data_IF_062520515118
#
_entry.id   IF_062520515118
#
_cell.length_a   1.000
_cell.length_b   1.000
_cell.length_c   1.000
_cell.angle_alpha   90.00
_cell.angle_beta   90.00
_cell.angle_gamma   90.00
#
_symmetry.space_group_name_H-M   'P 1'
#
loop_
_entity.id
_entity.type
_entity.pdbx_description
1 polymer ?
#
# COMPACT_ATOMS: atom_id res chain seq x y z
N UNK A 1 -13.03 33.56 6.37
CA UNK A 1 -11.80 32.04 6.62
C UNK A 1 -11.80 31.30 7.26
N UNK A 2 -12.12 31.60 7.95
CA UNK A 2 -12.43 30.26 9.46
C UNK A 2 -13.23 29.12 8.70
N UNK A 3 -14.50 29.84 8.62
CA UNK A 3 -15.69 28.63 8.26
C UNK A 3 -15.45 27.51 7.21
N UNK A 4 -14.83 28.43 6.09
CA UNK A 4 -14.02 27.44 4.87
C UNK A 4 -13.45 26.09 5.38
N UNK A 5 -11.82 26.62 6.34
CA UNK A 5 -10.99 26.01 6.57
C UNK A 5 -11.53 25.16 7.43
N UNK A 6 -12.77 25.70 8.66
CA UNK A 6 -12.98 23.82 9.89
C UNK A 6 -14.15 23.46 8.48
N UNK A 7 -14.80 23.30 7.18
CA UNK A 7 -15.37 22.72 6.60
C UNK A 7 -14.52 21.93 6.25
N UNK A 8 -13.59 22.32 5.33
CA UNK A 8 -12.30 21.35 4.77
C UNK A 8 -11.70 20.63 6.03
N UNK A 9 -11.16 20.91 7.31
CA UNK A 9 -10.57 20.20 8.08
C UNK A 9 -11.92 19.24 8.61
N UNK A 10 -13.03 19.48 8.88
CA UNK A 10 -13.63 18.33 9.31
C UNK A 10 -13.86 16.76 7.89
N UNK A 11 -13.88 17.53 6.80
CA UNK A 11 -14.12 16.49 6.18
C UNK A 11 -12.79 15.58 5.46
N UNK A 12 -11.82 16.36 6.12
CA UNK A 12 -10.11 15.66 6.03
C UNK A 12 -10.61 14.54 7.45
N UNK A 13 -10.92 14.99 8.30
CA UNK A 13 -11.21 14.14 9.69
C UNK A 13 -11.97 12.86 9.61
N UNK A 14 -13.69 13.31 8.45
CA UNK A 14 -14.09 12.09 8.59
C UNK A 14 -13.93 10.88 7.41
N UNK A 15 -12.83 11.21 6.49
CA UNK A 15 -12.38 10.73 5.13
C UNK A 15 -11.18 9.58 5.81
N UNK A 16 -10.52 10.42 6.61
CA UNK A 16 -9.45 9.58 7.81
C UNK A 16 -10.03 8.68 8.24
N UNK A 17 -11.31 9.00 9.37
CA UNK A 17 -11.98 8.55 9.86
C UNK A 17 -12.37 6.64 9.85
N UNK A 18 -13.32 7.19 8.28
CA UNK A 18 -13.21 5.89 7.63
C UNK A 18 -12.22 5.66 6.91
N UNK A 19 -11.16 5.87 6.54
CA UNK A 19 -10.34 4.97 5.65
C UNK A 19 -9.35 3.96 6.93
N UNK A 20 -9.29 5.01 8.14
CA UNK A 20 -9.39 3.77 9.61
C UNK A 20 -9.68 2.83 10.00
N UNK A 21 -11.17 2.83 9.90
CA UNK A 21 -12.06 2.34 10.18
C UNK A 21 -12.28 0.73 9.41
N UNK A 22 -12.32 1.17 8.00
CA UNK A 22 -11.88 0.30 6.88
C UNK A 22 -10.50 -0.88 7.13
N UNK A 23 -9.54 0.04 7.08
CA UNK A 23 -8.31 -0.71 7.12
C UNK A 23 -8.54 -1.28 8.61
N UNK A 24 -9.11 -1.18 9.56
CA UNK A 24 -9.06 -1.48 11.14
C UNK A 24 -10.19 -2.81 10.56
N UNK A 25 -11.35 -2.68 10.10
CA UNK A 25 -11.94 -4.04 9.93
C UNK A 25 -11.26 -4.99 9.00
N UNK A 26 -10.48 -4.53 7.84
CA UNK A 26 -9.85 -5.70 7.23
C UNK A 26 -8.54 -6.47 8.03
N UNK A 27 -7.74 -5.79 8.76
CA UNK A 27 -7.24 -6.36 9.67
C UNK A 27 -7.63 -6.85 10.81
N UNK A 28 -8.92 -6.54 11.32
CA UNK A 28 -9.43 -7.44 12.31
C UNK A 28 -10.08 -8.71 11.36
N UNK A 29 -10.90 -8.71 10.33
CA UNK A 29 -11.75 -9.98 9.47
C UNK A 29 -10.12 -10.84 9.38
N UNK A 30 -8.51 -10.64 8.86
CA UNK A 30 -7.69 -11.23 8.58
C UNK A 30 -7.55 -11.85 9.96
N UNK A 31 -7.38 -11.26 10.91
CA UNK A 31 -6.92 -11.68 12.15
C UNK A 31 -7.78 -12.93 12.56
N UNK A 32 -8.96 -12.78 12.52
CA UNK A 32 -10.24 -13.46 12.52
C UNK A 32 -9.81 -15.11 11.60
N UNK A 33 -10.06 -14.52 10.55
CA UNK A 33 -9.33 -16.04 9.60
C UNK A 33 -7.96 -16.91 9.64
N UNK A 34 -7.09 -15.68 10.00
CA UNK A 34 -6.09 -16.35 10.92
C UNK A 34 -5.98 -17.09 11.96
N UNK A 35 -6.47 -16.60 13.17
CA UNK A 35 -6.78 -17.28 14.26
C UNK A 35 -7.65 -18.56 14.14
N UNK A 36 -9.20 -18.46 13.14
CA UNK A 36 -10.07 -19.73 13.48
C UNK A 36 -9.18 -21.08 12.24
N UNK A 37 -8.37 -20.56 10.78
CA UNK A 37 -7.68 -21.09 10.39
C UNK A 37 -6.53 -22.07 11.39
N UNK A 38 -5.67 -21.41 11.46
CA UNK A 38 -4.97 -21.79 12.47
C UNK A 38 -5.37 -22.69 14.03
N UNK A 39 -6.82 -22.75 14.51
CA UNK A 39 -7.38 -23.58 15.63
C UNK A 39 -8.06 -24.70 14.92
N UNK A 40 -8.35 -24.52 13.30
CA UNK A 40 -9.06 -25.29 12.63
C UNK A 40 -7.86 -26.42 12.75
N UNK A 41 -6.94 -25.94 11.99
CA UNK A 41 -5.81 -27.08 11.77
C UNK A 41 -5.42 -27.57 12.88
N UNK A 42 -5.18 -27.17 13.86
CA UNK A 42 -4.80 -27.59 15.46
C UNK A 42 -5.61 -28.73 15.61
N UNK A 43 -7.37 -28.53 15.51
CA UNK A 43 -7.67 -29.32 15.49
C UNK A 43 -7.73 -30.54 14.91
N UNK A 44 -7.95 -30.55 13.69
CA UNK A 44 -7.73 -31.67 12.69
C UNK A 44 -7.27 -31.89 12.24
N UNK A 45 -5.82 -32.13 12.18
CA UNK A 45 -4.55 -32.47 11.81
C UNK A 45 -4.67 -32.99 10.53
N UNK A 46 -5.25 -32.01 9.64
CA UNK A 46 -5.74 -31.97 8.21
C UNK A 46 -4.57 -31.64 7.67
N UNK A 47 -4.28 -32.74 6.78
CA UNK A 47 -3.63 -32.74 5.36
C UNK A 47 -2.09 -31.21 5.87
N UNK A 48 -1.33 -31.68 5.94
CA UNK A 48 0.24 -31.12 6.13
C UNK A 48 0.14 -30.09 4.18
N UNK A 49 -0.28 -31.00 3.43
CA UNK A 49 -0.24 -30.81 2.07
C UNK A 49 -1.11 -29.35 1.56
N UNK A 50 -2.45 -29.16 1.98
CA UNK A 50 -3.41 -28.23 1.96
C UNK A 50 -2.73 -26.77 2.52
N UNK A 51 -2.06 -27.02 3.89
CA UNK A 51 -1.58 -26.15 4.32
C UNK A 51 -0.22 -25.63 3.62
N UNK A 52 0.80 -26.23 3.10
CA UNK A 52 1.77 -26.16 2.38
C UNK A 52 1.14 -25.03 1.18
N UNK A 53 0.14 -25.37 0.77
CA UNK A 53 -0.27 -24.78 -0.22
C UNK A 53 -0.69 -23.73 -0.58
N UNK A 54 -1.55 -23.59 1.30
CA UNK A 54 -2.02 -21.79 1.81
C UNK A 54 -0.95 -21.22 1.89
N UNK A 55 0.25 -21.87 2.63
CA UNK A 55 1.81 -21.35 3.19
C UNK A 55 2.57 -20.86 1.97
N UNK A 56 2.11 -21.52 0.82
CA UNK A 56 2.79 -20.92 -0.69
C UNK A 56 2.27 -20.21 -1.74
N UNK A 57 1.00 -19.65 -1.29
CA UNK A 57 -0.11 -18.79 -1.96
C UNK A 57 0.52 -17.62 -2.48
N UNK A 58 1.21 -17.50 -3.44
CA UNK A 58 1.59 -15.88 -4.36
C UNK A 58 0.42 -15.46 -4.92
N UNK A 59 0.77 -13.55 -4.84
CA UNK A 59 -0.17 -12.86 -5.95
C UNK A 59 0.51 -13.18 -7.03
N UNK A 60 0.26 -13.27 -8.41
CA UNK A 60 0.93 -13.05 -9.19
C UNK A 60 0.42 -11.99 -10.53
N UNK A 61 1.16 -10.90 -10.44
CA UNK A 61 0.32 -9.75 -11.78
C UNK A 61 0.76 -9.90 -13.11
N UNK A 62 -0.08 -10.35 -13.61
CA UNK A 62 0.52 -10.77 -15.42
C UNK A 62 0.34 -9.43 -16.41
N UNK A 63 0.75 -9.38 -17.50
CA UNK A 63 0.46 -8.52 -18.39
C UNK A 63 0.64 -9.38 -19.76
N UNK A 64 -0.48 -9.42 -20.54
CA UNK A 64 -0.15 -10.10 -22.22
C UNK A 64 0.68 -9.49 -23.12
N UNK A 65 1.34 -10.33 -23.42
CA UNK A 65 2.56 -10.09 -23.86
C UNK A 65 2.71 -9.47 -25.53
N UNK A 66 1.33 -10.03 -25.50
CA UNK A 66 0.76 -9.56 -27.04
C UNK A 66 0.00 -8.48 -27.29
N UNK A 67 -0.36 -7.01 -27.41
CA UNK A 67 -1.37 -6.15 -27.18
C UNK A 67 -2.22 -6.20 -28.54
N UNK A 68 -1.79 -7.50 -29.40
CA UNK A 68 -2.71 -7.31 -30.88
C UNK A 68 -3.78 -7.96 -30.60
N UNK A 69 -5.10 -7.18 -31.10
CA UNK A 69 -6.38 -7.91 -30.89
C UNK A 69 -6.66 -9.11 -30.77
N UNK A 70 -6.02 -9.71 -31.62
CA UNK A 70 -6.43 -11.33 -32.08
C UNK A 70 -5.78 -11.99 -31.04
N UNK A 71 -4.84 -12.04 -30.18
CA UNK A 71 -4.02 -12.55 -29.09
C UNK A 71 -4.19 -12.16 -27.90
N UNK A 72 -4.79 -10.81 -27.57
CA UNK A 72 -4.95 -10.78 -26.26
C UNK A 72 -5.36 -11.35 -24.94
N UNK A 73 -6.66 -12.06 -25.77
CA UNK A 73 -7.66 -13.57 -24.75
C UNK A 73 -6.72 -14.79 -25.05
N UNK A 74 -5.72 -15.02 -24.27
CA UNK A 74 -5.24 -16.11 -24.69
C UNK A 74 -5.91 -17.57 -24.04
N UNK A 75 -6.43 -17.27 -22.71
CA UNK A 75 -7.20 -17.79 -22.28
C UNK A 75 -8.70 -18.08 -22.33
N UNK A 76 -9.64 -18.71 -21.27
CA UNK A 76 -11.28 -18.82 -21.62
C UNK A 76 -11.42 -19.11 -20.03
N UNK A 77 -12.63 -18.79 -19.67
CA UNK A 77 -13.23 -19.03 -17.96
C UNK A 77 -14.38 -19.59 -18.36
N UNK A 78 -14.69 -20.60 -18.37
CA UNK A 78 -16.47 -21.16 -17.82
C UNK A 78 -17.20 -20.40 -17.66
N UNK A 79 -18.47 -20.13 -18.08
CA UNK A 79 -19.49 -18.99 -17.35
C UNK A 79 -20.49 -19.89 -16.72
N UNK A 80 -20.77 -20.50 -15.76
CA UNK A 80 -22.13 -21.19 -15.28
C UNK A 80 -23.47 -20.33 -16.01
N UNK A 81 -23.85 -19.37 -16.22
CA UNK A 81 -24.73 -18.86 -16.66
C UNK A 81 -25.00 -19.07 -17.95
N UNK A 82 -24.24 -18.53 -19.34
CA UNK A 82 -24.13 -19.36 -20.62
C UNK A 82 -24.00 -20.85 -21.02
N UNK A 83 -23.42 -21.64 -19.28
CA UNK A 83 -22.63 -22.82 -19.95
C UNK A 83 -22.29 -22.99 -21.00
N UNK A 84 -20.83 -21.80 -21.55
CA UNK A 84 -20.15 -21.69 -22.63
C UNK A 84 -19.21 -20.90 -21.89
N UNK A 85 -17.55 -21.63 -22.18
CA UNK A 85 -16.32 -20.59 -22.45
C UNK A 85 -16.36 -19.75 -23.14
N UNK A 86 -15.84 -18.55 -22.18
CA UNK A 86 -15.65 -17.50 -22.63
C UNK A 86 -13.98 -16.69 -22.35
N UNK A 87 -13.26 -16.21 -23.72
CA UNK A 87 -12.40 -15.64 -23.54
C UNK A 87 -11.51 -14.74 -22.79
N UNK A 88 -10.76 -14.95 -22.10
CA UNK A 88 -10.40 -14.53 -20.86
C UNK A 88 -8.94 -13.97 -20.71
N UNK A 89 -8.53 -13.10 -20.08
CA UNK A 89 -7.13 -12.44 -20.12
C UNK A 89 -6.58 -11.77 -18.47
N UNK A 90 -6.00 -12.83 -17.89
CA UNK A 90 -5.33 -12.51 -16.42
C UNK A 90 -4.69 -11.33 -16.60
N UNK A 91 -4.91 -10.44 -15.54
CA UNK A 91 -3.81 -9.20 -14.76
C UNK A 91 -3.43 -9.57 -13.20
N UNK A 92 -4.55 -10.40 -12.89
CA UNK A 92 -3.60 -10.69 -11.18
C UNK A 92 -4.37 -12.48 -11.04
N UNK A 93 -3.28 -12.83 -10.60
CA UNK A 93 -3.53 -14.60 -10.38
C UNK A 93 -3.05 -14.75 -8.85
N UNK A 94 -3.87 -15.59 -8.03
CA UNK A 94 -2.94 -16.39 -6.92
C UNK A 94 -2.72 -17.68 -6.86
N UNK A 95 -1.29 -18.38 -6.92
CA UNK A 95 -0.91 -19.42 -7.22
C UNK A 95 -0.21 -19.81 -6.13
N UNK A 96 -0.13 -20.79 -5.79
CA UNK A 96 0.72 -21.95 -4.82
C UNK A 96 2.05 -22.47 -5.66
N UNK A 97 2.91 -21.36 -5.52
CA UNK A 97 4.22 -22.14 -6.01
C UNK A 97 5.12 -21.71 -4.39
N UNK A 98 6.03 -23.10 -4.35
CA UNK A 98 7.17 -23.11 -3.87
C UNK A 98 8.41 -22.89 -4.16
N UNK A 99 8.54 -21.84 -4.02
CA UNK A 99 9.60 -20.47 -3.80
C UNK A 99 10.67 -20.79 -2.97
N UNK A 100 11.40 -21.71 -3.28
CA UNK A 100 12.51 -22.07 -2.44
C UNK A 100 13.07 -20.79 -1.27
N UNK A 101 12.70 -19.99 -0.94
CA UNK A 101 13.02 -18.38 -0.76
C UNK A 101 13.74 -18.85 0.70
N UNK A 102 15.10 -18.22 0.19
CA UNK A 102 16.12 -18.09 1.67
C UNK A 102 15.52 -18.19 3.42
N UNK A 103 16.09 -18.24 4.05
CA UNK A 103 15.30 -18.26 5.40
C UNK A 103 15.98 -16.48 5.09
N UNK A 104 17.00 -15.85 5.13
CA UNK A 104 17.40 -14.42 4.62
C UNK A 104 16.53 -13.67 4.39
N UNK A 105 16.22 -13.80 3.01
CA UNK A 105 15.00 -13.31 2.21
C UNK A 105 13.15 -12.60 2.94
N UNK A 106 13.19 -14.02 3.58
CA UNK A 106 11.80 -14.44 4.49
C UNK A 106 11.92 -13.53 5.16
N UNK A 107 12.84 -12.85 6.43
CA UNK A 107 13.34 -12.36 7.37
C UNK A 107 13.32 -10.98 6.83
N UNK A 108 14.16 -10.39 5.95
CA UNK A 108 14.18 -9.31 5.83
C UNK A 108 13.05 -8.53 4.71
N UNK A 109 11.76 -9.63 4.54
CA UNK A 109 10.50 -8.99 4.04
C UNK A 109 9.69 -8.94 4.81
N UNK A 110 10.13 -9.88 6.44
CA UNK A 110 9.26 -9.49 7.39
C UNK A 110 9.07 -8.42 8.24
N UNK A 111 10.72 -7.84 7.96
CA UNK A 111 11.33 -6.81 8.43
C UNK A 111 10.97 -5.49 7.84
N UNK A 112 10.54 -5.31 6.57
CA UNK A 112 10.41 -4.33 5.67
C UNK A 112 8.95 -4.37 5.84
N UNK A 113 8.03 -5.10 6.38
CA UNK A 113 6.33 -4.93 6.39
C UNK A 113 6.08 -4.41 7.60
N UNK A 114 7.16 -4.34 8.55
CA UNK A 114 7.12 -4.11 10.09
C UNK A 114 7.74 -2.64 10.10
N UNK A 115 8.78 -2.27 9.64
CA UNK A 115 8.93 -1.08 9.14
C UNK A 115 8.26 -0.12 8.54
N UNK A 116 7.46 -0.64 7.78
CA UNK A 116 6.40 -0.11 6.56
C UNK A 116 5.30 0.36 7.78
N UNK A 117 4.72 -0.92 8.29
CA UNK A 117 3.54 -0.34 9.52
C UNK A 117 4.41 0.82 10.83
N UNK A 118 5.18 0.74 11.02
CA UNK A 118 5.96 1.51 11.64
C UNK A 118 5.88 2.83 11.19
N UNK A 119 6.42 3.46 9.68
CA UNK A 119 6.02 4.32 9.00
C UNK A 119 5.25 5.28 8.92
N UNK A 120 4.48 4.01 8.56
CA UNK A 120 2.67 4.69 8.29
C UNK A 120 2.27 5.02 9.59
N UNK A 121 2.01 4.47 10.59
CA UNK A 121 1.50 4.92 11.87
C UNK A 121 2.28 6.08 12.38
N UNK A 122 3.41 6.13 12.10
CA UNK A 122 3.75 8.00 12.56
C UNK A 122 3.43 8.67 11.51
N UNK A 123 3.26 8.83 10.43
CA UNK A 123 2.14 9.17 9.32
C UNK A 123 1.42 10.01 9.46
N UNK A 124 0.52 8.99 10.02
CA UNK A 124 -0.98 9.23 10.73
C UNK A 124 -0.65 10.37 11.34
N UNK A 125 0.00 9.81 12.52
CA UNK A 125 0.08 10.49 14.10
C UNK A 125 0.79 12.39 13.66
N UNK A 126 1.62 12.00 12.94
CA UNK A 126 1.66 13.48 12.22
C UNK A 126 1.20 14.11 11.71
N UNK A 127 0.42 13.34 10.73
CA UNK A 127 -1.32 14.06 10.00
C UNK A 127 -2.02 15.16 10.85
N UNK A 128 -2.40 13.74 12.08
CA UNK A 128 -3.37 14.20 12.94
C UNK A 128 -3.31 15.79 13.59
N UNK A 129 -1.63 15.53 14.02
CA UNK A 129 -0.83 16.99 15.11
C UNK A 129 -0.82 17.84 13.68
N UNK A 130 -0.68 17.37 12.40
CA UNK A 130 -0.90 19.10 11.63
C UNK A 130 -2.43 19.71 11.28
N UNK A 131 -3.24 18.44 10.97
CA UNK A 131 -4.59 19.18 11.38
C UNK A 131 -4.92 20.01 12.39
N UNK A 132 -4.72 19.40 13.65
CA UNK A 132 -5.13 19.93 15.10
C UNK A 132 -4.31 21.56 15.15
N UNK A 133 -3.40 21.64 14.60
CA UNK A 133 -2.52 22.98 14.52
C UNK A 133 -3.21 23.61 13.58
N UNK A 134 -3.37 23.31 12.23
CA UNK A 134 -4.22 23.87 11.24
C UNK A 134 -5.82 24.56 12.00
N UNK A 135 -6.62 24.11 12.54
CA UNK A 135 -7.73 24.11 13.15
C UNK A 135 -7.47 25.29 14.49
N UNK A 136 -6.49 24.96 15.47
CA UNK A 136 -6.40 26.21 16.18
C UNK A 136 -5.58 27.52 15.40
N UNK A 137 -5.58 27.86 14.34
CA UNK A 137 -5.33 28.91 13.33
C UNK A 137 -3.97 29.41 13.13
N UNK A 138 -2.84 28.09 13.76
CA UNK A 138 -1.64 28.37 13.90
C UNK A 138 -1.30 27.14 12.71
N UNK A 139 -1.23 27.90 11.21
CA UNK A 139 -1.01 27.23 10.17
C UNK A 139 0.56 27.47 10.00
N UNK A 140 1.46 28.86 9.85
CA UNK A 140 2.26 29.31 9.76
C UNK A 140 3.12 28.66 10.52
N UNK A 141 3.90 27.73 11.04
CA UNK A 141 4.74 27.89 12.25
C UNK A 141 5.73 26.60 11.66
N UNK A 142 7.21 27.54 11.89
CA UNK A 142 8.05 26.34 11.49
C UNK A 142 8.24 24.92 11.85
N UNK A 143 7.31 24.84 13.33
CA UNK A 143 6.83 23.40 13.78
C UNK A 143 6.24 22.63 12.71
N UNK A 144 5.21 23.03 12.52
CA UNK A 144 4.59 22.58 10.87
C UNK A 144 5.01 22.13 9.93
N UNK A 145 5.78 23.12 9.35
CA UNK A 145 6.83 22.79 8.41
C UNK A 145 7.93 21.41 8.87
N UNK A 146 8.58 21.32 10.01
CA UNK A 146 9.34 20.38 10.06
C UNK A 146 8.27 19.45 10.20
N UNK A 147 7.19 18.86 10.70
CA UNK A 147 6.03 18.27 10.54
C UNK A 147 5.59 17.40 9.54
N UNK A 148 5.20 18.75 8.30
CA UNK A 148 4.90 18.20 7.31
C UNK A 148 6.15 17.66 6.43
N UNK A 149 7.67 18.21 6.38
CA UNK A 149 8.57 17.31 6.40
C UNK A 149 8.94 16.23 6.37
N UNK A 150 8.80 15.81 7.74
CA UNK A 150 8.83 14.22 8.45
C UNK A 150 8.02 13.59 7.70
N UNK A 151 6.47 14.55 7.70
CA UNK A 151 5.08 13.26 7.15
C UNK A 151 5.50 12.32 5.74
N UNK A 152 6.21 13.78 5.19
CA UNK A 152 6.56 13.22 3.42
C UNK A 152 7.69 12.13 3.79
N UNK A 153 8.73 12.50 4.13
CA UNK A 153 9.87 11.47 4.58
C UNK A 153 9.14 10.19 4.60
N UNK A 154 8.53 10.07 5.62
CA UNK A 154 8.16 8.50 6.26
C UNK A 154 6.95 8.36 5.52
N UNK A 155 6.39 8.75 4.53
CA UNK A 155 5.74 8.43 3.58
C UNK A 155 6.26 7.86 2.37
N UNK A 156 7.43 8.44 2.00
CA UNK A 156 8.15 7.50 1.37
C UNK A 156 9.06 6.77 1.58
N UNK A 157 9.23 6.65 2.62
CA UNK A 157 10.14 5.40 3.31
C UNK A 157 9.27 3.91 3.57
N UNK A 158 7.93 4.46 3.91
CA UNK A 158 6.74 3.59 3.77
C UNK A 158 6.87 3.06 2.20
N UNK A 159 6.80 3.97 1.04
CA UNK A 159 6.60 3.10 0.19
C UNK A 159 8.13 2.64 -0.48
N UNK A 160 9.09 2.66 -0.13
CA UNK A 160 10.36 2.19 -0.47
C UNK A 160 10.51 0.91 0.03
N UNK A 161 9.94 0.85 1.22
CA UNK A 161 10.05 -0.57 2.01
C UNK A 161 8.91 -1.54 1.54
N UNK A 162 8.01 -0.93 1.14
CA UNK A 162 6.89 -2.16 -0.02
C UNK A 162 7.61 -1.94 -1.14
N UNK A 163 7.97 -1.44 -1.59
CA UNK A 163 8.33 -1.61 -3.12
C UNK A 163 9.32 -2.37 -2.79
N UNK A 164 11.11 -2.53 -2.20
CA UNK A 164 11.60 -3.69 -1.47
C UNK A 164 11.47 -4.79 -1.52
N UNK A 165 9.95 -4.96 -0.28
CA UNK A 165 9.58 -6.13 -0.37
C UNK A 165 8.57 -6.71 -1.31
N UNK A 166 8.05 -6.31 -2.39
CA UNK A 166 7.66 -6.61 -3.70
C UNK A 166 8.46 -7.07 -4.42
N UNK A 167 9.45 -6.23 -4.88
CA UNK A 167 10.51 -6.48 -5.39
C UNK A 167 11.67 -7.64 -5.00
N UNK A 168 11.53 -8.01 -3.76
CA UNK A 168 12.07 -9.75 -3.44
C UNK A 168 10.86 -10.56 -3.68
N UNK A 169 9.64 -10.20 -3.38
CA UNK A 169 8.57 -11.70 -3.92
C UNK A 169 8.86 -11.71 -5.65
N UNK A 170 9.01 -10.88 -6.14
CA UNK A 170 9.05 -10.86 -7.45
C UNK A 170 10.34 -11.72 -8.46
N UNK A 171 11.49 -11.61 -7.57
CA UNK A 171 12.44 -12.24 -7.89
C UNK A 171 12.39 -13.60 -7.35
N UNK A 172 11.22 -14.12 -6.28
CA UNK A 172 11.26 -15.58 -5.98
C UNK A 172 10.32 -15.60 -7.00
N UNK A 173 9.24 -15.50 -7.40
CA UNK A 173 8.43 -15.82 -8.05
C UNK A 173 8.84 -15.83 -9.78
N UNK A 174 9.70 -15.10 -10.29
CA UNK A 174 10.22 -15.14 -12.10
C UNK A 174 11.02 -16.20 -12.04
N UNK A 175 11.94 -16.97 -10.92
CA UNK A 175 12.37 -17.97 -11.44
C UNK A 175 12.08 -19.18 -11.27
N UNK A 176 10.88 -19.27 -10.48
CA UNK A 176 9.98 -20.58 -10.52
C UNK A 176 8.56 -20.53 -11.33
N UNK A 177 7.70 -19.58 -11.60
CA UNK A 177 6.76 -19.44 -12.27
C UNK A 177 6.99 -18.64 -13.35
N UNK A 178 6.60 -19.02 -14.61
CA UNK A 178 6.55 -18.67 -16.01
C UNK A 178 4.62 -19.27 -16.54
N UNK A 179 4.28 -18.20 -17.28
CA UNK A 179 3.11 -18.48 -17.98
C UNK A 179 2.71 -18.26 -19.32
N UNK A 180 2.66 -18.71 -20.25
CA UNK A 180 2.75 -18.49 -21.30
C UNK A 180 1.85 -17.61 -22.18
N UNK A 181 2.44 -16.66 -22.55
CA UNK A 181 1.62 -15.01 -23.35
C UNK A 181 1.65 -14.59 -22.27
N UNK A 182 2.10 -14.40 -21.41
CA UNK A 182 2.05 -13.43 -20.27
C UNK A 182 3.58 -13.07 -19.67
N UNK A 183 3.47 -11.83 -19.00
CA UNK A 183 4.84 -11.55 -18.55
C UNK A 183 4.14 -10.77 -17.03
N UNK A 184 5.59 -11.17 -16.15
CA UNK A 184 5.01 -10.67 -14.59
C UNK A 184 5.06 -9.42 -14.19
N UNK A 185 4.32 -8.84 -13.42
CA UNK A 185 4.52 -6.71 -13.41
C UNK A 185 4.38 -7.09 -11.87
N UNK A 186 5.66 -5.74 -11.52
CA UNK A 186 5.80 -5.16 -10.36
C UNK A 186 4.48 -4.14 -10.33
N UNK A 187 3.69 -4.11 -11.03
CA UNK A 187 3.25 -2.18 -10.91
C UNK A 187 1.92 -2.14 -10.41
N UNK A 188 1.36 -3.51 -10.46
CA UNK A 188 0.14 -3.22 -9.72
C UNK A 188 -0.05 -3.80 -7.76
N UNK A 189 1.59 -4.39 -7.80
CA UNK A 189 1.78 -4.08 -6.33
C UNK A 189 2.32 -3.01 -5.74
N UNK A 190 2.67 -2.11 -5.96
CA UNK A 190 3.01 -0.92 -5.09
C UNK A 190 2.27 0.43 -5.05
N UNK A 191 1.91 0.64 -4.44
CA UNK A 191 0.77 1.94 -4.17
C UNK A 191 1.66 3.06 -4.48
N UNK A 192 1.11 3.69 -6.47
CA UNK A 192 1.99 4.85 -7.10
C UNK A 192 1.30 5.80 -5.65
N UNK A 193 0.13 6.26 -5.22
CA UNK A 193 -0.31 6.98 -4.19
C UNK A 193 -0.11 7.46 -3.10
N UNK A 194 1.12 6.50 -2.51
CA UNK A 194 1.65 6.82 -1.52
C UNK A 194 2.83 7.39 -2.01
N UNK A 195 3.93 7.20 -2.38
CA UNK A 195 4.69 7.83 -3.54
C UNK A 195 4.05 9.29 -3.76
N UNK A 196 2.83 9.51 -4.12
CA UNK A 196 2.86 10.79 -4.69
C UNK A 196 1.72 11.75 -3.44
N UNK A 197 1.48 11.23 -2.72
CA UNK A 197 1.40 11.66 -1.20
C UNK A 197 2.64 12.18 -0.75
N UNK A 198 3.68 11.24 -0.36
CA UNK A 198 5.20 11.69 0.05
C UNK A 198 5.51 13.21 -0.74
N UNK A 199 5.70 12.92 -1.74
CA UNK A 199 6.16 13.69 -2.76
C UNK A 199 5.11 15.36 -2.32
N UNK A 200 3.79 15.15 -2.72
CA UNK A 200 3.14 16.29 -2.29
C UNK A 200 3.39 17.23 -1.07
N UNK A 201 4.05 16.46 -0.30
CA UNK A 201 3.80 16.86 1.52
C UNK A 201 4.74 17.39 1.25
N UNK A 202 6.10 16.99 1.12
CA UNK A 202 7.51 17.32 0.74
C UNK A 202 7.49 18.67 -0.07
N UNK A 203 6.33 18.75 -0.79
CA UNK A 203 6.41 20.85 -1.75
C UNK A 203 6.19 21.09 -1.31
N UNK A 204 4.58 20.92 -0.43
CA UNK A 204 3.98 21.79 0.37
C UNK A 204 4.26 22.14 1.41
N UNK A 205 5.53 21.32 2.13
CA UNK A 205 6.27 21.45 3.08
C UNK A 205 7.66 22.77 2.72
N UNK A 206 8.03 22.56 1.44
CA UNK A 206 8.85 23.62 1.10
C UNK A 206 7.84 25.32 0.81
N UNK A 207 6.92 25.28 0.59
CA UNK A 207 6.05 26.14 0.28
C UNK A 207 5.68 26.89 1.50
N UNK A 208 5.65 26.15 2.71
CA UNK A 208 5.46 26.78 3.87
C UNK A 208 6.62 27.54 4.30
N UNK A 209 7.68 26.51 4.37
CA UNK A 209 9.21 27.36 4.42
C UNK A 209 9.22 28.41 4.23
N UNK A 210 9.19 28.63 2.48
CA UNK A 210 9.12 29.70 2.09
C UNK A 210 8.20 30.53 2.36
N UNK A 211 6.82 30.61 2.41
CA UNK A 211 5.73 31.44 3.10
C UNK A 211 6.52 32.35 4.02
N UNK A 212 6.66 31.33 5.08
CA UNK A 212 7.08 31.87 6.20
C UNK A 212 8.46 32.45 6.62
N UNK A 213 9.15 32.45 5.56
CA UNK A 213 10.46 32.99 5.71
C UNK A 213 9.84 34.31 4.73
N UNK A 214 9.59 34.62 3.60
CA UNK A 214 8.93 35.82 3.07
C UNK A 214 7.55 36.67 4.42
N UNK A 215 7.15 35.93 4.97
CA UNK A 215 6.32 37.13 6.15
C UNK A 215 7.17 37.83 7.44
N UNK A 216 8.15 36.77 7.60
CA UNK A 216 9.19 37.36 8.75
C UNK A 216 10.11 38.58 7.77
N UNK A 217 10.55 38.19 6.85
CA UNK A 217 11.01 39.81 6.05
C UNK A 217 10.54 41.00 5.73
N UNK A 218 9.28 40.58 5.31
CA UNK A 218 8.12 42.13 5.78
C UNK A 218 7.99 42.38 6.86
N UNK A 219 7.71 41.67 7.95
CA UNK A 219 7.82 42.33 9.38
C UNK A 219 9.09 42.59 9.82
N UNK A 220 10.02 43.04 9.01
CA UNK A 220 11.15 43.07 9.76
C UNK A 220 11.46 44.72 8.60
N UNK A 221 11.03 45.02 7.62
CA UNK A 221 10.85 46.27 6.92
C UNK A 221 10.03 47.35 7.22
N UNK A 222 8.90 46.92 8.24
CA UNK A 222 8.36 48.33 8.91
C UNK A 222 8.70 48.17 10.24
#
# INVERSE_FOLDING_TARGET
>A
MKRRLNILCLVVMLVLSYSVLEQGYYIFLGAKMGAQTGLELGKKGSDIAAYKELMNLKVVNLIPSSMESFDFFRDSVYNEKSRSYVPAAYSSLMVSVDSHDSVGKVVAKYLLIYLHLGFSLWAVVLFIRLIISINKSDIFNWRNVRRLRRLGMALVVSFCCTFASSYLDFIGIDTVFSLHGYELSLSELVSTTTLVLGLCSLIVGEVFAIGLKMKEEQDLTI
#
